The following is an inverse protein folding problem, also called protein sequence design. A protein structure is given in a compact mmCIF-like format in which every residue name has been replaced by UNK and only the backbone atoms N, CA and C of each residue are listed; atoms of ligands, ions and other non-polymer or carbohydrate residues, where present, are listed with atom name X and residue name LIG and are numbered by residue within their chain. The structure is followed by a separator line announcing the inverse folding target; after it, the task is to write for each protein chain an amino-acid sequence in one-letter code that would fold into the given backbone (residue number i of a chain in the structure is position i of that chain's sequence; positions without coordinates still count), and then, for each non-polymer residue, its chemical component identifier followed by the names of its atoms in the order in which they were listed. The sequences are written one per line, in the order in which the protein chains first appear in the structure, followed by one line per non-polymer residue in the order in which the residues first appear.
data_IF_405946813773
#
_entry.id   IF_405946813773
#
_cell.length_a   1.000
_cell.length_b   1.000
_cell.length_c   1.000
_cell.angle_alpha   90.00
_cell.angle_beta   90.00
_cell.angle_gamma   90.00
#
_symmetry.space_group_name_H-M   'P 1'
#
loop_
_entity.id
_entity.type
_entity.pdbx_description
1 polymer ?
#
# COMPACT_ATOMS: atom_id res chain seq x y z
N UNK A 1 5.39 -53.79 47.04
CA UNK A 1 4.45 -54.51 46.75
C UNK A 1 3.36 -53.52 46.85
N UNK A 2 2.99 -53.08 45.42
CA UNK A 2 1.52 -52.83 45.11
C UNK A 2 0.55 -52.49 45.81
N UNK A 3 -0.34 -51.19 45.67
CA UNK A 3 -1.15 -51.08 45.62
C UNK A 3 -1.25 -49.63 44.84
N UNK A 4 -1.80 -49.56 42.91
CA UNK A 4 -2.63 -48.62 42.53
C UNK A 4 -4.06 -49.11 42.91
N UNK A 5 -5.27 -48.50 42.44
CA UNK A 5 -5.39 -46.77 41.79
C UNK A 5 -6.04 -45.81 42.57
N UNK A 6 -6.31 -44.62 41.08
CA UNK A 6 -7.18 -44.00 41.55
C UNK A 6 -7.25 -42.82 40.70
N UNK A 7 -7.82 -42.42 39.63
CA UNK A 7 -8.25 -41.48 39.06
C UNK A 7 -7.63 -40.02 39.22
N UNK A 8 -7.46 -38.97 38.30
CA UNK A 8 -8.16 -38.47 37.76
C UNK A 8 -7.58 -38.58 36.12
N UNK A 9 -8.24 -38.15 35.26
CA UNK A 9 -8.50 -37.90 33.88
C UNK A 9 -9.05 -36.81 33.67
N UNK A 10 -7.81 -35.93 33.13
CA UNK A 10 -9.06 -35.11 31.51
C UNK A 10 -9.11 -33.65 31.83
N UNK A 11 -8.68 -33.10 30.67
CA UNK A 11 -8.10 -31.87 30.72
C UNK A 11 -8.90 -30.49 30.50
N UNK A 12 -8.09 -29.18 31.11
CA UNK A 12 -9.21 -28.15 30.16
C UNK A 12 -8.18 -26.90 29.67
N UNK A 13 -7.20 -26.47 28.84
CA UNK A 13 -7.50 -25.60 27.64
C UNK A 13 -8.25 -24.55 28.35
N UNK A 14 -7.56 -22.91 27.79
CA UNK A 14 -8.17 -21.77 28.11
C UNK A 14 -7.16 -20.86 28.82
N UNK A 15 -6.06 -20.48 28.28
CA UNK A 15 -5.49 -18.81 28.48
C UNK A 15 -4.87 -18.45 27.03
N UNK A 16 -6.21 -18.26 26.01
CA UNK A 16 -5.58 -17.71 24.31
C UNK A 16 -6.39 -16.40 24.83
N UNK A 17 -4.54 -16.05 25.25
CA UNK A 17 -4.79 -14.47 25.44
C UNK A 17 -4.33 -14.11 23.43
N UNK A 18 -5.00 -14.57 22.71
CA UNK A 18 -5.52 -13.85 21.31
C UNK A 18 -5.91 -12.44 21.34
N UNK A 19 -4.60 -11.43 21.74
CA UNK A 19 -4.90 -10.05 21.48
C UNK A 19 -5.11 -9.91 20.06
N UNK A 20 -6.70 -10.30 19.83
CA UNK A 20 -7.12 -10.16 18.55
C UNK A 20 -7.39 -8.05 19.02
N UNK A 21 -6.29 -7.35 18.68
CA UNK A 21 -6.68 -6.23 18.22
C UNK A 21 -8.31 -6.02 17.44
N UNK A 22 -9.19 -5.66 17.43
CA UNK A 22 -10.38 -5.75 16.48
C UNK A 22 -9.52 -4.30 15.54
N UNK A 23 -9.29 -4.86 14.59
CA UNK A 23 -9.14 -3.77 13.51
C UNK A 23 -10.21 -3.15 13.15
N UNK A 24 -11.09 -2.55 13.94
CA UNK A 24 -12.18 -1.38 13.56
C UNK A 24 -11.86 -0.58 12.46
N UNK A 25 -12.35 -0.92 11.45
CA UNK A 25 -12.42 -0.30 10.03
C UNK A 25 -12.52 1.31 10.68
N UNK A 26 -11.56 1.73 11.48
CA UNK A 26 -12.06 3.62 11.48
C UNK A 26 -11.77 4.40 10.18
N UNK A 27 -12.33 5.42 9.91
CA UNK A 27 -12.22 5.94 8.67
C UNK A 27 -10.75 6.91 9.06
N UNK A 28 -9.53 7.23 8.05
CA UNK A 28 -8.28 7.36 8.02
C UNK A 28 -8.12 8.89 8.51
N UNK A 29 -7.02 9.15 9.73
CA UNK A 29 -7.19 10.54 10.31
C UNK A 29 -6.35 11.23 9.59
N UNK A 30 -6.44 12.61 9.24
CA UNK A 30 -6.55 13.46 8.77
C UNK A 30 -4.42 13.76 8.56
N UNK A 31 -4.11 13.27 9.76
CA UNK A 31 -2.13 13.16 9.59
C UNK A 31 -2.24 11.70 8.56
N UNK A 32 -3.16 10.81 8.66
CA UNK A 32 -3.17 9.44 7.56
C UNK A 32 -3.15 10.02 6.37
N UNK A 33 -4.01 10.63 5.61
CA UNK A 33 -4.32 11.67 4.41
C UNK A 33 -3.18 11.95 3.86
N UNK A 34 -2.69 13.23 5.00
CA UNK A 34 -1.70 13.39 4.62
C UNK A 34 0.02 13.34 4.05
N UNK A 35 0.31 12.18 4.79
CA UNK A 35 1.58 11.09 4.97
C UNK A 35 1.63 10.49 3.71
N UNK A 36 0.31 9.85 3.32
CA UNK A 36 -0.63 9.14 2.24
C UNK A 36 -0.12 10.04 1.01
N UNK A 37 -0.40 11.51 1.24
CA UNK A 37 -0.60 12.13 -0.21
C UNK A 37 1.07 12.24 -0.25
N UNK A 38 1.94 12.55 0.29
CA UNK A 38 3.88 13.00 0.85
C UNK A 38 4.24 11.89 -0.02
N UNK A 39 3.88 10.80 0.80
CA UNK A 39 4.73 9.47 -0.09
C UNK A 39 3.15 8.82 -0.70
N UNK A 40 2.82 8.46 -1.60
CA UNK A 40 2.23 8.07 -2.60
C UNK A 40 2.30 6.75 -2.85
N UNK A 41 1.56 5.39 -2.92
CA UNK A 41 1.89 4.22 -3.33
C UNK A 41 2.21 4.41 -4.62
N UNK A 42 2.93 3.38 -5.73
CA UNK A 42 3.30 3.11 -7.66
C UNK A 42 1.89 3.23 -7.48
N UNK A 43 0.50 2.16 -7.15
CA UNK A 43 -0.45 1.81 -7.31
C UNK A 43 -1.47 3.11 -7.82
N UNK A 44 -1.16 4.33 -6.53
CA UNK A 44 -2.05 5.64 -6.51
C UNK A 44 -1.57 6.89 -7.76
N UNK A 45 -0.28 6.81 -7.42
CA UNK A 45 0.23 7.36 -8.65
C UNK A 45 -0.82 6.99 -10.07
N UNK A 46 -0.50 5.28 -10.54
CA UNK A 46 -1.05 4.77 -11.79
C UNK A 46 -2.55 5.22 -12.07
N UNK A 47 -3.35 5.00 -10.80
CA UNK A 47 -4.47 5.63 -10.67
C UNK A 47 -4.96 6.73 -11.16
N UNK A 48 -4.51 7.80 -10.79
CA UNK A 48 -4.34 9.21 -10.61
C UNK A 48 -3.83 9.53 -11.68
N UNK A 49 -3.00 8.88 -12.69
CA UNK A 49 -2.23 9.05 -13.92
C UNK A 49 -3.74 8.86 -15.20
N UNK A 50 -4.62 7.25 -14.66
CA UNK A 50 -5.28 6.73 -15.79
C UNK A 50 -6.59 7.83 -15.62
N UNK A 51 -7.16 8.36 -13.82
CA UNK A 51 -8.09 9.13 -13.96
C UNK A 51 -8.19 10.56 -14.85
N UNK A 52 -6.78 11.03 -14.84
CA UNK A 52 -6.86 11.89 -15.65
C UNK A 52 -6.82 12.08 -17.20
N UNK A 53 -7.00 10.77 -17.49
CA UNK A 53 -7.09 10.40 -19.34
C UNK A 53 -5.23 10.21 -19.65
N UNK A 54 -4.48 10.07 -18.84
CA UNK A 54 -2.85 9.54 -18.95
C UNK A 54 -2.84 8.28 -19.28
N UNK A 55 -1.45 7.76 -19.94
CA UNK A 55 -1.11 6.86 -20.05
C UNK A 55 0.31 6.64 -18.95
N UNK A 56 0.59 5.11 -18.55
CA UNK A 56 1.71 5.00 -18.21
C UNK A 56 2.95 4.39 -19.21
N UNK A 57 4.08 4.89 -19.12
CA UNK A 57 5.21 4.38 -19.84
C UNK A 57 6.24 4.30 -18.98
N UNK A 58 7.23 3.42 -19.27
CA UNK A 58 8.16 3.01 -18.82
C UNK A 58 8.99 3.34 -19.99
N UNK A 59 10.34 4.03 -19.84
CA UNK A 59 11.65 4.59 -20.83
C UNK A 59 12.84 3.94 -20.55
N UNK A 60 13.79 3.45 -20.96
CA UNK A 60 14.62 3.12 -20.55
C UNK A 60 16.12 4.16 -21.34
N UNK A 61 16.52 4.51 -20.31
CA UNK A 61 17.65 5.22 -20.52
C UNK A 61 19.01 3.87 -21.17
N UNK A 62 19.59 4.63 -22.88
CA UNK A 62 20.00 3.90 -23.65
C UNK A 62 22.01 3.66 -23.19
N UNK A 63 22.12 4.65 -22.20
CA UNK A 63 23.64 4.53 -21.83
C UNK A 63 23.61 3.82 -20.38
N UNK A 64 23.03 4.17 -19.66
CA UNK A 64 22.61 3.27 -18.27
C UNK A 64 22.11 2.18 -18.27
N UNK A 65 20.86 2.22 -18.78
CA UNK A 65 19.95 0.96 -18.81
C UNK A 65 18.58 1.47 -17.86
N UNK A 66 19.07 2.24 -17.35
CA UNK A 66 17.94 3.29 -15.94
C UNK A 66 16.68 3.22 -16.72
N UNK A 67 15.50 2.32 -15.82
CA UNK A 67 14.68 3.06 -15.90
C UNK A 67 13.38 3.77 -15.49
N UNK A 68 12.64 4.98 -16.27
CA UNK A 68 11.88 5.91 -16.07
C UNK A 68 10.42 5.95 -16.12
N UNK A 69 9.87 6.12 -15.24
CA UNK A 69 8.61 5.78 -15.22
C UNK A 69 7.64 7.43 -15.72
N UNK A 70 7.04 7.75 -16.88
CA UNK A 70 6.04 9.12 -17.35
C UNK A 70 4.88 8.32 -17.54
N UNK A 71 3.65 9.43 -16.56
CA UNK A 71 2.50 10.09 -17.31
C UNK A 71 2.40 10.75 -18.26
N UNK A 72 1.98 9.45 -19.64
CA UNK A 72 1.64 10.34 -20.66
C UNK A 72 0.52 10.73 -20.91
N UNK A 73 0.31 12.67 -20.74
CA UNK A 73 -0.65 13.33 -20.80
C UNK A 73 -1.30 13.34 -22.13
N UNK A 74 -2.59 13.31 -22.34
CA UNK A 74 -3.34 13.34 -23.34
C UNK A 74 -2.99 14.54 -24.48
N UNK A 75 -2.29 15.61 -24.07
CA UNK A 75 -1.75 16.79 -24.83
C UNK A 75 -0.32 16.53 -25.37
N UNK A 76 0.17 15.51 -25.20
CA UNK A 76 1.15 14.43 -26.06
C UNK A 76 3.03 14.96 -24.89
N UNK A 77 2.49 15.33 -24.04
CA UNK A 77 3.69 15.18 -22.88
C UNK A 77 3.64 14.61 -21.69
N UNK A 78 4.87 14.07 -21.59
CA UNK A 78 5.25 12.85 -20.08
C UNK A 78 5.56 13.89 -18.83
N UNK A 79 4.71 13.00 -17.35
CA UNK A 79 5.04 14.12 -16.51
C UNK A 79 5.92 12.91 -15.80
N UNK A 80 6.73 13.45 -14.68
CA UNK A 80 7.00 12.03 -13.69
C UNK A 80 5.69 11.80 -13.10
N UNK A 81 5.48 10.65 -12.65
CA UNK A 81 3.68 10.41 -11.89
C UNK A 81 3.60 11.12 -10.68
N UNK A 82 4.92 11.02 -9.93
CA UNK A 82 4.98 11.63 -8.56
C UNK A 82 4.82 13.75 -8.26
N UNK A 83 5.32 14.39 -9.63
CA UNK A 83 5.27 14.98 -9.50
C UNK A 83 4.00 15.82 -10.35
N UNK A 84 3.29 14.80 -10.95
CA UNK A 84 1.74 14.74 -11.64
C UNK A 84 0.94 14.95 -10.34
N UNK A 85 0.96 14.11 -9.82
CA UNK A 85 0.20 14.00 -8.70
C UNK A 85 0.30 14.79 -7.13
N UNK A 86 1.40 14.97 -7.18
CA UNK A 86 2.12 16.21 -6.45
C UNK A 86 1.17 17.61 -7.03
N UNK A 87 1.04 17.84 -8.52
CA UNK A 87 0.88 19.14 -9.19
C UNK A 87 1.86 20.18 -9.40
N UNK A 88 3.02 19.76 -9.45
CA UNK A 88 4.02 20.59 -9.84
C UNK A 88 4.77 19.97 -11.37
N UNK A 89 3.84 19.22 -12.27
CA UNK A 89 3.82 18.86 -12.87
C UNK A 89 2.23 18.67 -13.80
N UNK A 90 1.69 18.96 -14.73
CA UNK A 90 0.65 18.80 -15.61
C UNK A 90 -0.42 19.31 -16.44
N UNK A 91 -1.54 18.93 -16.48
CA UNK A 91 -2.21 19.58 -17.66
C UNK A 91 -2.30 21.06 -17.71
N UNK A 92 -1.47 22.21 -18.12
CA UNK A 92 -1.58 23.23 -18.13
C UNK A 92 -3.08 23.58 -19.38
#
# INVERSE_FOLDING_TARGET
MSKLPLLLTIPLLLVSCISRSPQASALPTHQQVAMRYENPTPSQLLDYCTQKGGKYEVWTDNEDGSKHTFCMLPQGYGCDPEQFFKGSCGLE
#
